data_IF_685990226362
#
_entry.id   IF_685990226362
#
_cell.length_a   1.000
_cell.length_b   1.000
_cell.length_c   1.000
_cell.angle_alpha   90.00
_cell.angle_beta   90.00
_cell.angle_gamma   90.00
#
_symmetry.space_group_name_H-M   'P 1'
#
loop_
_entity.id
_entity.type
_entity.pdbx_description
1 polymer ?
#
# COMPACT_ATOMS: atom_id res chain seq x y z
N UNK A 1 2.91 0.75 49.10
CA UNK A 1 2.92 -0.67 50.13
C UNK A 1 2.59 0.24 51.61
N UNK A 2 1.62 -0.14 52.36
CA UNK A 2 1.56 0.52 53.51
C UNK A 2 2.95 0.27 54.73
N UNK A 3 3.40 1.21 55.73
CA UNK A 3 4.78 0.65 56.08
C UNK A 3 3.77 1.05 57.45
N UNK A 4 4.07 -0.77 58.12
CA UNK A 4 4.11 -0.37 59.45
C UNK A 4 5.73 -0.05 60.74
N UNK A 5 6.01 1.63 60.54
CA UNK A 5 6.51 1.68 61.64
C UNK A 5 6.32 1.65 62.98
N UNK A 6 6.95 1.36 63.80
CA UNK A 6 6.36 0.87 65.13
C UNK A 6 7.47 2.53 65.71
N UNK A 7 7.99 3.07 64.90
CA UNK A 7 8.70 4.26 66.00
C UNK A 7 8.35 5.53 65.02
N UNK A 8 7.45 5.54 63.80
CA UNK A 8 7.24 6.77 63.01
C UNK A 8 8.42 6.59 62.20
N UNK A 9 8.18 6.84 60.44
CA UNK A 9 8.60 6.70 59.51
C UNK A 9 10.01 7.98 60.18
N UNK A 10 11.02 8.37 59.10
CA UNK A 10 11.54 9.15 59.68
C UNK A 10 12.22 9.69 57.87
N UNK A 11 12.54 8.59 57.16
CA UNK A 11 13.07 8.95 55.36
C UNK A 11 13.15 7.68 54.76
N UNK A 12 12.73 7.85 53.60
CA UNK A 12 13.05 6.43 52.56
C UNK A 12 14.11 7.22 51.73
N UNK A 13 15.04 6.27 51.35
CA UNK A 13 16.48 5.95 50.86
C UNK A 13 15.74 5.77 49.37
N UNK A 14 15.72 5.82 48.49
CA UNK A 14 15.63 5.12 47.10
C UNK A 14 17.05 5.15 46.28
N UNK A 15 16.79 3.54 45.46
CA UNK A 15 17.93 3.67 44.25
C UNK A 15 16.93 3.03 43.18
N UNK A 16 17.76 4.17 42.36
CA UNK A 16 17.11 3.72 40.77
C UNK A 16 18.04 4.01 39.61
N UNK A 17 19.16 3.54 39.75
CA UNK A 17 20.32 4.22 38.58
C UNK A 17 19.76 3.77 37.52
N UNK A 18 19.12 3.17 37.13
CA UNK A 18 18.91 2.65 35.19
C UNK A 18 17.81 3.64 34.89
N UNK A 19 16.80 3.89 35.87
CA UNK A 19 16.20 4.97 35.43
C UNK A 19 16.43 6.57 35.53
N UNK A 20 17.41 6.88 36.43
CA UNK A 20 18.55 7.90 37.13
C UNK A 20 19.11 8.18 35.38
N UNK A 21 19.62 7.30 35.07
CA UNK A 21 20.63 7.16 33.94
C UNK A 21 19.60 7.64 32.61
N UNK A 22 18.42 6.75 32.60
CA UNK A 22 17.58 8.02 31.71
C UNK A 22 16.69 8.81 31.46
N UNK A 23 17.12 9.54 32.56
CA UNK A 23 16.71 11.00 32.60
C UNK A 23 15.26 11.05 33.66
N UNK A 24 14.74 9.70 34.41
CA UNK A 24 13.56 9.85 35.07
C UNK A 24 13.81 10.28 36.63
N UNK A 25 13.28 10.37 37.31
CA UNK A 25 13.04 11.33 38.54
C UNK A 25 12.55 10.71 39.74
N UNK A 26 12.84 10.46 41.19
CA UNK A 26 12.29 10.01 42.37
C UNK A 26 12.31 11.20 43.26
N UNK A 27 10.73 11.94 43.40
CA UNK A 27 10.87 13.23 44.06
C UNK A 27 9.89 12.77 45.14
N UNK A 28 9.79 13.34 46.54
CA UNK A 28 9.14 13.14 47.20
C UNK A 28 9.61 13.25 48.66
N UNK A 29 8.45 13.43 50.04
CA UNK A 29 8.67 13.12 51.26
C UNK A 29 8.03 12.44 51.97
N UNK A 30 8.56 11.97 53.22
CA UNK A 30 7.63 11.02 54.24
C UNK A 30 6.74 9.90 53.38
N UNK A 31 5.70 9.76 53.26
CA UNK A 31 5.27 8.84 52.97
C UNK A 31 4.25 8.79 51.20
N UNK A 32 4.92 10.31 51.09
CA UNK A 32 4.36 10.89 49.48
C UNK A 32 5.72 10.91 48.32
N UNK A 33 5.97 9.63 47.50
CA UNK A 33 6.54 9.71 46.50
C UNK A 33 5.99 9.60 45.25
N UNK A 34 6.79 10.67 44.08
CA UNK A 34 6.31 10.43 42.81
C UNK A 34 7.56 10.28 41.80
N UNK A 35 7.09 9.21 41.11
CA UNK A 35 7.92 8.55 39.73
C UNK A 35 7.92 9.50 39.18
N UNK A 36 9.01 10.46 38.23
CA UNK A 36 8.78 10.73 36.76
C UNK A 36 9.27 9.59 35.82
N UNK A 37 8.51 9.28 34.87
CA UNK A 37 9.36 7.86 34.23
C UNK A 37 10.42 8.69 32.89
N UNK A 38 11.34 7.87 32.64
CA UNK A 38 11.88 8.05 31.30
C UNK A 38 11.43 8.04 29.87
N UNK A 39 11.54 8.59 28.83
CA UNK A 39 10.42 8.24 27.43
C UNK A 39 11.08 7.04 26.84
N UNK A 40 10.15 5.86 26.54
CA UNK A 40 10.13 5.33 25.83
C UNK A 40 11.31 5.08 24.81
N UNK A 41 11.74 3.96 24.74
CA UNK A 41 12.98 4.01 23.68
C UNK A 41 12.69 2.29 22.95
N UNK A 42 12.20 2.06 21.79
CA UNK A 42 12.26 1.64 20.81
C UNK A 42 12.98 0.48 21.00
N UNK A 43 12.92 -0.89 20.51
CA UNK A 43 13.65 -1.96 20.81
C UNK A 43 15.53 -1.85 21.96
N UNK A 44 14.99 -1.21 22.57
CA UNK A 44 15.73 -1.75 24.01
C UNK A 44 14.98 -2.18 25.28
N UNK A 45 15.29 -2.44 26.51
CA UNK A 45 14.93 -3.17 27.22
C UNK A 45 14.59 -1.63 28.25
N UNK A 46 13.36 -1.19 28.32
CA UNK A 46 12.40 -0.11 28.95
C UNK A 46 12.04 -0.55 30.80
N UNK A 47 12.86 -1.57 30.84
CA UNK A 47 12.98 -2.35 32.11
C UNK A 47 14.01 -1.49 33.48
N UNK A 48 13.22 -0.77 34.25
CA UNK A 48 13.92 0.32 35.39
C UNK A 48 13.39 -0.95 36.77
N UNK A 49 14.79 -0.71 37.48
CA UNK A 49 14.99 -1.38 38.87
C UNK A 49 14.67 -0.28 39.84
N UNK A 50 13.33 -0.48 40.39
CA UNK A 50 13.17 0.56 41.54
C UNK A 50 13.72 0.18 42.78
N UNK A 51 14.59 0.55 43.68
CA UNK A 51 14.19 -0.17 45.42
C UNK A 51 14.39 1.19 46.39
N UNK A 52 14.07 0.75 48.08
CA UNK A 52 13.92 1.63 48.79
C UNK A 52 13.95 0.82 49.92
N UNK A 53 14.80 1.79 51.26
CA UNK A 53 15.10 1.41 52.30
C UNK A 53 14.49 2.71 53.02
N UNK A 54 13.15 2.38 54.03
CA UNK A 54 12.73 2.93 54.94
C UNK A 54 13.64 3.29 56.25
N UNK A 55 13.98 4.22 56.79
CA UNK A 55 13.99 4.05 58.45
C UNK A 55 13.73 5.21 59.01
N UNK A 56 13.54 4.13 60.45
CA UNK A 56 12.49 4.56 61.62
C UNK A 56 13.11 6.09 62.17
N UNK A 57 12.86 6.91 62.92
CA UNK A 57 12.72 8.09 63.88
C UNK A 57 14.64 7.63 64.69
N UNK A 58 14.63 6.19 65.29
CA UNK A 58 15.50 5.59 65.70
C UNK A 58 16.75 5.37 65.35
N UNK A 59 16.60 5.75 64.01
CA UNK A 59 17.80 5.19 62.84
C UNK A 59 17.25 3.33 62.28
N UNK A 60 16.97 3.02 62.95
CA UNK A 60 16.27 1.31 62.42
C UNK A 60 16.00 1.48 60.94
N UNK A 61 16.85 0.37 59.76
CA UNK A 61 16.68 0.45 58.54
C UNK A 61 15.51 -0.75 58.46
N UNK A 62 14.03 -0.42 57.46
CA UNK A 62 13.38 -1.59 56.67
C UNK A 62 14.84 -2.82 56.20
N UNK A 63 13.60 -3.59 55.86
CA UNK A 63 14.51 -4.49 54.52
C UNK A 63 14.36 -3.66 53.28
N UNK A 64 15.20 -4.10 52.43
CA UNK A 64 15.58 -3.56 51.37
C UNK A 64 13.61 -4.26 50.39
N UNK A 65 13.56 -3.46 49.99
CA UNK A 65 12.62 -3.67 48.95
C UNK A 65 12.52 -3.38 47.18
N UNK A 66 12.62 -3.75 46.08
CA UNK A 66 12.66 -4.01 45.34
C UNK A 66 11.53 -4.38 44.47
N UNK A 67 11.29 -3.08 43.15
CA UNK A 67 10.17 -3.34 42.00
C UNK A 67 10.26 -3.39 40.93
N UNK A 68 9.72 -3.98 39.78
CA UNK A 68 10.31 -3.25 38.39
C UNK A 68 9.06 -2.45 38.20
N UNK A 69 9.29 -1.38 37.32
CA UNK A 69 9.03 -0.42 36.34
C UNK A 69 9.33 -0.54 35.09
N UNK A 70 8.03 -1.17 34.50
CA UNK A 70 8.31 -1.18 32.90
C UNK A 70 7.55 -0.60 32.39
N UNK A 71 7.95 0.32 30.97
CA UNK A 71 7.59 1.45 30.48
C UNK A 71 6.97 0.65 29.10
N UNK A 72 5.96 -0.42 28.93
CA UNK A 72 5.35 -0.93 27.87
C UNK A 72 5.21 0.92 26.97
N UNK A 73 5.22 0.67 25.21
CA UNK A 73 5.06 1.35 24.54
C UNK A 73 3.22 1.73 24.81
N UNK A 74 2.52 1.72 25.42
CA UNK A 74 1.22 1.90 25.72
C UNK A 74 1.12 3.16 25.84
N UNK A 75 1.47 3.90 24.99
CA UNK A 75 1.31 5.61 24.73
C UNK A 75 -0.06 5.42 23.30
N UNK A 76 0.04 4.66 22.46
CA UNK A 76 -0.57 4.67 21.60
C UNK A 76 -2.34 4.86 21.75
N UNK A 77 -2.84 5.81 21.33
CA UNK A 77 -3.94 6.05 20.75
C UNK A 77 -4.91 5.52 19.49
N UNK A 78 -5.46 5.17 19.73
CA UNK A 78 -6.41 3.93 18.89
C UNK A 78 -7.36 5.75 18.10
N UNK A 79 -7.68 6.29 18.72
CA UNK A 79 -8.58 7.61 18.04
C UNK A 79 -7.71 8.08 17.15
N UNK A 80 -6.12 8.39 17.62
CA UNK A 80 -5.19 9.59 17.03
C UNK A 80 -4.81 8.84 15.93
N UNK A 81 -4.67 7.41 16.03
CA UNK A 81 -3.56 6.79 15.15
C UNK A 81 -4.90 6.70 13.69
N UNK A 82 -3.98 6.60 12.37
CA UNK A 82 -4.59 6.43 11.39
C UNK A 82 -3.95 5.73 10.55
N UNK A 83 -4.72 5.03 9.56
CA UNK A 83 -4.54 4.19 8.41
C UNK A 83 -5.06 5.04 7.21
N UNK A 84 -4.24 4.71 6.27
CA UNK A 84 -4.98 5.49 4.93
C UNK A 84 -4.28 5.35 3.99
N UNK A 85 -5.10 4.41 2.48
CA UNK A 85 -4.24 4.07 1.39
C UNK A 85 -4.43 5.67 0.22
N UNK A 86 -3.96 6.56 -0.36
CA UNK A 86 -4.14 7.11 -0.97
C UNK A 86 -4.89 8.81 0.05
N UNK A 87 -4.56 8.56 1.62
CA UNK A 87 -5.27 9.95 2.12
C UNK A 87 -6.63 9.30 2.47
N UNK A 88 -7.47 8.11 1.88
CA UNK A 88 -8.70 7.30 1.98
C UNK A 88 -8.79 6.08 2.67
N UNK A 89 -9.78 5.56 3.98
CA UNK A 89 -9.95 4.45 4.37
C UNK A 89 -10.46 3.56 3.40
N UNK A 90 -11.04 3.55 2.25
CA UNK A 90 -11.86 3.17 1.38
C UNK A 90 -11.45 3.61 -0.17
N UNK A 91 -10.76 3.00 -1.38
CA UNK A 91 -10.80 3.79 -2.74
C UNK A 91 -11.24 2.63 -3.40
N UNK A 92 -11.39 3.04 -4.90
CA UNK A 92 -11.54 2.35 -5.89
C UNK A 92 -10.72 2.58 -6.95
N UNK A 93 -10.37 1.49 -7.30
CA UNK A 93 -8.68 1.38 -8.42
C UNK A 93 -8.88 0.68 -9.66
N UNK A 94 -7.90 0.52 -10.50
CA UNK A 94 -7.87 -0.27 -11.44
C UNK A 94 -6.89 -1.48 -11.39
N UNK A 95 -7.90 -2.49 -11.50
CA UNK A 95 -6.83 -3.68 -11.50
C UNK A 95 -6.01 -3.74 -12.75
N UNK A 96 -4.95 -3.17 -13.10
CA UNK A 96 -4.14 -2.94 -14.21
C UNK A 96 -2.93 -3.74 -14.19
N UNK A 97 -2.45 -3.88 -12.90
CA UNK A 97 -1.57 -4.93 -12.50
C UNK A 97 -0.09 -3.66 -12.06
N UNK A 98 0.06 -2.30 -12.44
CA UNK A 98 1.20 -1.72 -12.17
C UNK A 98 0.73 0.36 -11.39
N UNK A 99 -0.81 -0.32 -10.83
CA UNK A 99 -1.34 1.15 -10.55
C UNK A 99 -0.59 0.88 -9.07
N UNK A 100 0.01 2.56 -8.71
CA UNK A 100 0.27 2.43 -6.77
C UNK A 100 -0.12 3.31 -6.15
N UNK A 101 -0.33 2.94 -4.76
CA UNK A 101 -0.98 4.04 -3.84
C UNK A 101 -0.13 4.05 -2.52
N UNK A 102 -0.04 5.35 -1.99
CA UNK A 102 0.43 5.44 -1.05
C UNK A 102 -0.10 4.52 0.31
N UNK A 103 -0.04 3.77 1.28
CA UNK A 103 -0.61 3.15 2.21
C UNK A 103 0.40 4.24 3.51
N UNK A 104 0.11 4.67 4.41
CA UNK A 104 0.00 5.38 5.76
C UNK A 104 -0.13 5.05 6.45
N UNK A 105 0.62 4.94 7.74
CA UNK A 105 -0.10 4.54 8.89
C UNK A 105 0.90 5.92 9.71
N UNK A 106 -0.24 6.95 10.57
CA UNK A 106 0.17 7.55 11.76
C UNK A 106 -0.02 6.80 12.49
N UNK A 107 1.30 6.71 13.39
CA UNK A 107 0.75 6.37 14.99
C UNK A 107 1.03 7.74 15.65
N UNK A 108 0.22 8.17 17.00
CA UNK A 108 0.32 9.15 17.93
C UNK A 108 -0.06 8.52 19.35
N UNK A 109 0.43 9.14 20.10
CA UNK A 109 -0.38 8.66 21.55
C UNK A 109 -1.66 9.46 21.91
N UNK A 110 -1.58 9.68 23.15
CA UNK A 110 -3.23 10.05 23.55
C UNK A 110 -2.83 11.95 23.60
N UNK A 111 -1.73 12.27 23.81
CA UNK A 111 -1.67 13.19 23.66
C UNK A 111 -1.10 13.86 22.53
N UNK A 112 -1.50 13.37 21.44
CA UNK A 112 -1.03 13.82 19.93
C UNK A 112 0.75 13.84 19.31
N UNK A 113 1.46 13.71 20.28
CA UNK A 113 2.92 13.24 20.15
C UNK A 113 2.97 11.93 19.07
N UNK A 114 4.02 12.35 18.15
CA UNK A 114 4.17 11.23 17.17
C UNK A 114 4.77 9.44 18.35
N UNK A 115 4.34 8.46 17.55
CA UNK A 115 5.30 7.39 18.25
C UNK A 115 6.20 6.88 17.01
N UNK A 116 7.22 6.76 17.34
CA UNK A 116 8.55 6.28 16.39
C UNK A 116 9.02 5.57 16.44
N UNK A 117 10.34 4.60 15.75
CA UNK A 117 10.70 3.45 16.09
C UNK A 117 10.00 2.50 16.19
N UNK A 118 8.41 2.43 15.66
CA UNK A 118 8.24 0.90 15.49
C UNK A 118 7.92 -0.02 14.33
N UNK A 119 8.99 0.74 13.54
CA UNK A 119 8.78 0.18 12.14
C UNK A 119 8.42 -1.53 12.19
N UNK A 120 9.54 -2.14 13.32
CA UNK A 120 9.84 -3.80 13.30
C UNK A 120 8.57 -4.38 13.71
N UNK A 121 8.00 -3.46 14.53
CA UNK A 121 6.73 -4.20 15.36
C UNK A 121 5.46 -4.12 14.41
N UNK A 122 5.63 -3.47 13.65
CA UNK A 122 4.48 -3.09 12.35
C UNK A 122 4.28 -4.59 11.84
N UNK A 123 2.96 -5.26 11.88
CA UNK A 123 2.42 -6.17 11.48
C UNK A 123 1.86 -6.06 10.10
N UNK A 124 1.74 -6.35 8.74
CA UNK A 124 0.50 -6.25 7.93
C UNK A 124 -0.05 -7.78 7.36
N UNK A 125 -1.03 -7.61 7.22
CA UNK A 125 -2.06 -8.46 6.43
C UNK A 125 -3.04 -7.82 5.16
N UNK A 126 -2.99 -8.63 4.33
CA UNK A 126 -3.09 -8.32 2.85
C UNK A 126 -3.76 -9.34 2.50
N UNK A 127 -5.31 -9.67 2.86
CA UNK A 127 -6.29 -10.48 2.52
C UNK A 127 -7.14 -9.74 0.93
N UNK A 128 -6.76 -10.41 -0.25
CA UNK A 128 -7.71 -10.15 -1.48
C UNK A 128 -9.14 -11.58 -1.73
N UNK A 129 -10.17 -11.22 -2.08
CA UNK A 129 -11.15 -11.77 -2.09
C UNK A 129 -11.71 -11.51 -3.72
N UNK A 130 -11.24 -11.91 -4.51
CA UNK A 130 -11.52 -12.02 -6.08
C UNK A 130 -12.95 -11.62 -6.58
N UNK A 131 -13.74 -10.74 -7.33
CA UNK A 131 -14.77 -10.93 -7.73
C UNK A 131 -15.42 -12.22 -8.34
N UNK A 132 -16.79 -12.69 -8.08
CA UNK A 132 -16.96 -13.74 -8.33
C UNK A 132 -17.26 -14.17 -10.16
N UNK A 133 -17.12 -13.10 -10.67
CA UNK A 133 -16.99 -13.68 -12.31
C UNK A 133 -15.77 -13.67 -12.97
N UNK A 134 -15.14 -14.21 -12.87
CA UNK A 134 -14.59 -15.31 -13.70
C UNK A 134 -14.85 -15.38 -14.88
N UNK A 135 -15.53 -14.58 -16.06
CA UNK A 135 -16.73 -14.70 -17.13
C UNK A 135 -15.26 -15.97 -17.99
N UNK A 136 -15.70 -16.97 -17.39
CA UNK A 136 -15.41 -18.48 -17.80
C UNK A 136 -15.85 -18.27 -19.83
N UNK A 137 -15.80 -17.54 -20.47
CA UNK A 137 -16.22 -17.85 -21.71
C UNK A 137 -14.66 -18.41 -22.27
N UNK A 138 -14.33 -19.96 -22.58
CA UNK A 138 -13.28 -20.85 -22.78
C UNK A 138 -12.36 -20.11 -23.67
N UNK A 139 -11.68 -19.00 -23.18
CA UNK A 139 -10.22 -18.53 -23.64
C UNK A 139 -9.01 -18.84 -22.63
N UNK A 140 -8.42 -19.93 -23.13
CA UNK A 140 -6.82 -20.46 -22.27
C UNK A 140 -6.00 -19.31 -21.97
N UNK A 141 -6.08 -18.32 -22.13
CA UNK A 141 -5.27 -16.80 -21.90
C UNK A 141 -4.19 -17.29 -21.45
N UNK A 142 -3.59 -17.86 -20.86
CA UNK A 142 -3.05 -17.71 -19.35
C UNK A 142 -2.22 -17.21 -19.43
N UNK A 143 -2.27 -15.99 -19.06
CA UNK A 143 -1.55 -15.10 -18.64
C UNK A 143 -2.07 -14.83 -17.13
N UNK A 144 -1.20 -15.15 -15.54
CA UNK A 144 -1.38 -14.99 -14.59
C UNK A 144 -2.25 -13.98 -13.82
N UNK A 145 -3.50 -14.36 -13.52
CA UNK A 145 -4.08 -13.11 -13.20
C UNK A 145 -3.11 -12.87 -11.40
N UNK A 146 -2.81 -11.77 -11.32
CA UNK A 146 -1.76 -11.25 -9.97
C UNK A 146 -2.95 -10.63 -9.22
N UNK A 147 -2.40 -10.85 -8.14
CA UNK A 147 -3.13 -10.51 -7.03
C UNK A 147 -2.80 -8.89 -6.47
N UNK A 148 -3.36 -8.24 -6.12
CA UNK A 148 -2.34 -7.03 -5.64
C UNK A 148 -0.90 -7.33 -4.40
N UNK A 149 -0.50 -6.43 -4.08
CA UNK A 149 0.91 -6.30 -3.57
C UNK A 149 1.40 -5.51 -2.59
N UNK A 150 1.71 -5.65 -1.33
CA UNK A 150 1.71 -4.77 -0.35
C UNK A 150 3.71 -4.67 -0.05
N UNK A 151 4.41 -3.28 0.07
CA UNK A 151 4.90 -2.95 0.01
C UNK A 151 6.39 -3.53 1.45
N UNK A 152 7.09 -3.23 2.26
CA UNK A 152 7.20 -2.99 3.44
C UNK A 152 7.32 -1.73 3.81
N UNK A 153 6.97 -1.80 5.18
CA UNK A 153 6.44 -0.18 5.66
C UNK A 153 7.91 0.37 6.22
N UNK A 154 8.17 1.52 5.77
CA UNK A 154 9.65 2.36 6.11
C UNK A 154 8.87 3.46 7.02
N UNK A 155 9.74 4.13 8.56
CA UNK A 155 9.16 5.52 8.94
C UNK A 155 9.97 6.79 7.64
N UNK A 156 8.96 7.10 7.30
CA UNK A 156 9.07 8.70 6.17
C UNK A 156 9.77 9.68 7.47
N UNK A 157 8.80 10.15 8.36
CA UNK A 157 8.72 11.21 9.23
C UNK A 157 8.22 10.69 10.61
N UNK A 158 8.74 11.42 11.77
CA UNK A 158 8.43 10.92 13.13
C UNK A 158 6.84 10.32 13.26
N UNK A 159 6.46 8.99 13.47
CA UNK A 159 5.35 7.95 13.57
C UNK A 159 4.79 8.44 12.24
N UNK A 160 5.32 8.81 11.23
CA UNK A 160 4.70 8.66 9.89
C UNK A 160 5.37 7.32 9.08
N UNK A 161 4.26 6.40 9.17
CA UNK A 161 5.26 5.02 8.48
C UNK A 161 4.61 4.75 7.22
N UNK A 162 5.11 4.81 5.95
CA UNK A 162 4.60 4.35 4.82
C UNK A 162 4.83 3.40 3.99
N UNK A 163 3.92 2.51 3.44
CA UNK A 163 4.47 1.36 2.12
C UNK A 163 3.78 1.89 1.03
N UNK A 164 3.65 1.23 0.08
CA UNK A 164 3.33 0.91 -1.15
C UNK A 164 2.15 -0.03 -1.52
N UNK A 165 1.44 0.26 -1.79
CA UNK A 165 0.14 -0.69 -2.47
C UNK A 165 0.69 -0.54 -3.89
N UNK A 166 0.11 -1.81 -4.20
CA UNK A 166 0.49 -1.95 -5.78
C UNK A 166 -0.83 -3.17 -6.81
N UNK A 167 -1.34 -2.39 -7.10
CA UNK A 167 -3.03 -3.23 -7.62
C UNK A 167 -2.41 -4.19 -8.62
N UNK A 168 -2.87 -5.21 -8.88
CA UNK A 168 -2.92 -6.30 -9.17
C UNK A 168 -3.61 -6.48 -10.35
N UNK A 169 -3.89 -7.63 -11.58
CA UNK A 169 -4.74 -7.66 -12.76
C UNK A 169 -5.66 -8.42 -12.69
N UNK A 170 -6.15 -8.75 -11.36
CA UNK A 170 -7.36 -9.46 -10.62
C UNK A 170 -8.31 -8.43 -10.47
N UNK A 171 -9.76 -8.31 -10.33
CA UNK A 171 -10.79 -7.66 -10.00
C UNK A 171 -11.07 -8.38 -8.46
N UNK A 172 -11.28 -7.40 -7.71
CA UNK A 172 -11.84 -7.96 -6.36
C UNK A 172 -11.50 -6.71 -5.21
N UNK A 173 -12.01 -7.62 -4.20
CA UNK A 173 -11.59 -6.24 -2.72
C UNK A 173 -10.21 -6.99 -1.88
N UNK A 174 -9.45 -5.32 -1.65
CA UNK A 174 -8.78 -6.17 -1.08
C UNK A 174 -8.58 -5.49 0.16
N UNK A 175 -8.71 -6.02 1.45
CA UNK A 175 -8.30 -5.65 2.91
C UNK A 175 -7.27 -5.87 3.17
N UNK A 176 -6.56 -4.04 3.75
CA UNK A 176 -5.13 -4.47 4.41
C UNK A 176 -5.26 -4.13 5.91
N UNK A 177 -4.82 -4.92 6.75
CA UNK A 177 -5.11 -4.66 8.04
C UNK A 177 -3.35 -4.31 8.60
N UNK A 178 -3.42 -3.81 9.13
CA UNK A 178 -2.34 -3.13 9.70
C UNK A 178 -2.09 -3.23 11.59
N UNK A 179 -1.07 -3.77 12.23
CA UNK A 179 -1.45 -3.92 13.75
C UNK A 179 0.20 -3.47 14.26
N UNK A 180 0.00 -2.87 15.69
CA UNK A 180 1.37 -2.81 15.95
C UNK A 180 0.46 -2.62 17.74
N UNK A 181 1.52 -3.35 18.73
CA UNK A 181 1.43 -3.52 19.69
C UNK A 181 -0.30 -4.31 20.31
N UNK A 182 -0.78 -5.06 18.99
CA UNK A 182 -2.27 -5.32 19.74
C UNK A 182 -3.38 -4.39 19.29
N UNK A 183 -2.88 -3.30 18.61
CA UNK A 183 -3.66 -2.25 18.17
C UNK A 183 -3.71 -2.90 16.63
N UNK A 184 -5.22 -2.48 16.03
CA UNK A 184 -5.16 -3.03 14.47
C UNK A 184 -5.90 -1.61 13.70
N UNK A 185 -5.43 -1.57 12.59
CA UNK A 185 -5.81 -0.48 11.33
C UNK A 185 -6.41 -1.05 10.13
N UNK A 186 -7.78 -0.64 9.63
CA UNK A 186 -8.05 -1.52 8.01
C UNK A 186 -7.97 -0.64 7.51
N UNK A 187 -7.53 -0.84 6.18
CA UNK A 187 -8.77 -0.09 4.45
C UNK A 187 -9.00 -1.19 3.80
N UNK A 188 -9.56 -0.63 2.96
CA UNK A 188 -10.19 -1.53 1.88
C UNK A 188 -10.00 -0.51 0.18
N UNK A 189 -9.71 -1.75 -0.56
CA UNK A 189 -9.34 -1.25 -1.50
C UNK A 189 -10.33 -2.00 -2.85
N UNK A 190 -11.02 -1.81 -3.36
CA UNK A 190 -12.14 -2.27 -4.56
C UNK A 190 -11.27 -2.29 -6.03
N UNK A 191 -10.71 -3.14 -6.20
CA UNK A 191 -9.75 -3.15 -7.73
C UNK A 191 -11.01 -3.19 -8.49
N UNK A 192 -11.42 -3.34 -9.53
CA UNK A 192 -12.19 -3.06 -10.48
C UNK A 192 -11.24 -3.28 -12.25
N UNK A 193 -12.00 -4.40 -12.55
CA UNK A 193 -11.67 -4.89 -13.80
C UNK A 193 -12.45 -3.76 -14.63
N UNK A 194 -11.84 -2.95 -15.29
CA UNK A 194 -12.43 -2.10 -16.30
C UNK A 194 -12.47 -3.24 -17.72
N UNK A 195 -13.63 -4.04 -17.96
CA UNK A 195 -13.54 -4.88 -19.18
C UNK A 195 -14.01 -4.02 -20.57
N UNK A 196 -12.99 -3.60 -21.64
CA UNK A 196 -13.49 -3.00 -22.78
C UNK A 196 -14.73 -3.63 -23.12
N UNK A 197 -15.37 -3.05 -23.26
CA UNK A 197 -16.13 -2.92 -24.30
C UNK A 197 -16.36 -2.83 -25.80
N UNK A 198 -15.96 -3.79 -26.44
CA UNK A 198 -15.54 -3.72 -27.91
C UNK A 198 -16.60 -2.91 -28.49
N UNK A 199 -18.20 -3.18 -28.20
CA UNK A 199 -19.06 -2.62 -29.05
C UNK A 199 -18.84 -0.39 -29.04
N UNK A 200 -18.67 -0.27 -27.53
CA UNK A 200 -18.04 1.24 -27.25
C UNK A 200 -17.26 1.65 -27.30
N UNK A 201 -16.06 0.69 -27.77
CA UNK A 201 -14.50 1.06 -28.10
C UNK A 201 -14.50 1.60 -29.64
N UNK A 202 -13.46 2.26 -29.88
CA UNK A 202 -13.06 2.42 -30.98
C UNK A 202 -11.74 2.83 -31.68
N UNK A 203 -11.15 2.52 -33.01
CA UNK A 203 -10.66 2.19 -33.85
C UNK A 203 -10.18 2.89 -34.56
N UNK A 204 -9.38 4.19 -34.59
CA UNK A 204 -8.94 5.08 -35.71
C UNK A 204 -7.24 5.29 -36.14
N UNK A 205 -7.52 5.16 -37.89
CA UNK A 205 -5.98 5.23 -37.86
C UNK A 205 -5.69 6.81 -38.63
N UNK A 206 -4.71 7.21 -38.35
CA UNK A 206 -4.14 8.15 -38.75
C UNK A 206 -3.72 7.78 -40.37
N UNK A 207 -4.13 8.26 -41.43
CA UNK A 207 -4.32 7.85 -42.67
C UNK A 207 -4.21 9.31 -43.62
N UNK A 208 -2.91 9.28 -44.26
CA UNK A 208 -2.77 10.44 -45.26
C UNK A 208 -3.70 10.28 -46.07
N UNK A 209 -4.40 11.32 -46.60
CA UNK A 209 -4.74 11.68 -47.43
C UNK A 209 -4.36 11.57 -48.91
N UNK A 210 -4.90 10.21 -49.49
CA UNK A 210 -4.47 9.82 -50.93
C UNK A 210 -3.88 8.83 -51.34
N UNK A 211 -3.73 7.73 -52.61
CA UNK A 211 -3.16 7.02 -52.79
C UNK A 211 -1.88 6.64 -51.65
N UNK A 212 -1.72 5.25 -51.17
CA UNK A 212 -0.73 4.68 -50.67
C UNK A 212 -0.08 3.87 -51.08
N UNK A 213 1.18 3.61 -51.15
CA UNK A 213 2.88 3.11 -51.49
C UNK A 213 2.83 2.21 -50.82
N UNK A 214 3.07 0.71 -51.34
CA UNK A 214 3.24 -0.34 -50.69
C UNK A 214 5.18 -1.11 -50.85
N UNK A 215 5.89 0.69 -50.21
CA UNK A 215 7.17 0.48 -50.09
C UNK A 215 7.87 0.05 -49.18
N UNK A 216 7.19 -0.10 -47.89
CA UNK A 216 8.00 -0.41 -46.65
C UNK A 216 8.25 0.39 -45.93
N UNK A 217 8.21 1.76 -46.32
CA UNK A 217 8.37 2.67 -45.98
C UNK A 217 7.68 3.64 -44.66
N UNK A 218 6.00 3.41 -45.64
CA UNK A 218 4.99 4.25 -45.09
C UNK A 218 4.50 3.77 -44.14
N UNK A 219 4.60 4.02 -43.10
CA UNK A 219 4.12 4.13 -41.14
C UNK A 219 2.61 4.27 -40.86
N UNK A 220 1.68 4.01 -40.22
CA UNK A 220 0.23 4.29 -40.05
C UNK A 220 0.24 4.22 -38.30
N UNK A 221 -0.52 5.34 -37.84
CA UNK A 221 -0.31 4.93 -35.97
C UNK A 221 -1.78 4.60 -36.06
N UNK A 222 -1.96 3.50 -35.00
CA UNK A 222 -4.09 3.54 -34.81
C UNK A 222 -3.77 3.52 -33.31
N UNK A 223 -5.01 4.22 -33.40
CA UNK A 223 -5.44 4.67 -31.76
C UNK A 223 -6.55 4.11 -31.44
N UNK A 224 -6.74 3.46 -30.38
CA UNK A 224 -7.54 2.42 -29.92
C UNK A 224 -7.93 3.21 -28.53
N UNK A 225 -9.61 4.19 -28.75
CA UNK A 225 -9.99 4.14 -27.78
C UNK A 225 -10.77 3.54 -26.90
N UNK A 226 -10.36 3.05 -25.78
CA UNK A 226 -10.87 1.62 -25.33
C UNK A 226 -11.75 1.77 -23.87
N UNK A 227 -13.19 1.84 -24.32
CA UNK A 227 -14.13 2.14 -23.44
C UNK A 227 -14.48 0.82 -22.59
N UNK A 228 -15.16 0.76 -21.09
CA UNK A 228 -16.40 -0.05 -20.95
C UNK A 228 -17.65 -0.22 -21.11
N UNK A 229 -18.49 -0.91 -20.49
CA UNK A 229 -20.38 -0.81 -21.53
C UNK A 229 -20.62 0.38 -20.73
N UNK A 230 -19.99 1.33 -19.59
CA UNK A 230 -20.72 2.70 -19.13
C UNK A 230 -20.24 3.89 -20.12
N UNK A 231 -19.06 3.57 -20.70
CA UNK A 231 -18.62 4.57 -21.84
C UNK A 231 -17.01 4.95 -20.60
N UNK A 232 -16.85 4.23 -19.54
CA UNK A 232 -16.03 4.90 -18.79
C UNK A 232 -14.26 3.89 -20.11
N UNK A 233 -13.10 5.37 -19.96
CA UNK A 233 -12.04 5.02 -20.37
C UNK A 233 -11.48 3.43 -19.38
N UNK A 234 -10.84 2.60 -20.13
CA UNK A 234 -9.90 1.36 -19.67
C UNK A 234 -8.73 1.82 -19.75
N UNK A 235 -7.85 1.50 -18.78
CA UNK A 235 -6.09 1.45 -18.97
C UNK A 235 -5.76 0.94 -18.83
N UNK A 236 -4.71 0.37 -18.95
CA UNK A 236 -3.91 -0.58 -18.54
C UNK A 236 -3.55 -1.85 -19.38
N UNK A 237 -4.20 -2.15 -20.36
CA UNK A 237 -4.73 -3.26 -20.84
C UNK A 237 -3.87 -2.99 -22.35
N UNK A 238 -2.65 -2.56 -22.30
CA UNK A 238 -1.82 -1.98 -23.56
C UNK A 238 -0.78 -3.47 -23.64
N UNK A 239 -0.66 -4.33 -22.49
CA UNK A 239 -0.09 -5.20 -22.65
C UNK A 239 -0.81 -6.72 -22.72
N UNK A 240 -1.83 -6.44 -23.28
CA UNK A 240 -3.13 -7.28 -23.41
C UNK A 240 -3.39 -7.57 -24.62
N UNK A 241 -3.55 -6.41 -25.25
CA UNK A 241 -4.16 -6.42 -26.64
C UNK A 241 -3.21 -7.07 -27.51
N UNK A 242 -3.11 -7.22 -28.96
CA UNK A 242 -2.69 -7.94 -29.71
C UNK A 242 -3.72 -7.58 -31.03
N UNK A 243 -2.66 -6.27 -32.31
CA UNK A 243 -3.74 -6.43 -33.38
C UNK A 243 -3.36 -7.07 -34.57
N UNK A 244 -3.95 -8.25 -35.18
CA UNK A 244 -3.81 -9.04 -36.10
C UNK A 244 -4.64 -8.75 -37.26
N UNK A 245 -3.35 -7.94 -38.29
CA UNK A 245 -3.52 -7.80 -39.24
C UNK A 245 -4.33 -9.00 -40.19
N UNK A 246 -5.62 -8.34 -40.85
CA UNK A 246 -6.40 -9.62 -41.75
C UNK A 246 -5.30 -10.39 -42.94
N UNK A 247 -4.18 -9.71 -43.31
CA UNK A 247 -3.94 -9.87 -44.69
C UNK A 247 -2.68 -10.15 -44.07
N UNK A 248 -1.46 -11.20 -43.80
CA UNK A 248 -0.29 -11.17 -43.80
C UNK A 248 0.96 -11.02 -44.59
N UNK A 249 0.63 -10.57 -45.68
CA UNK A 249 1.41 -10.30 -46.66
C UNK A 249 2.28 -9.06 -46.45
N UNK A 250 3.38 -8.89 -45.26
CA UNK A 250 4.36 -7.80 -45.64
C UNK A 250 2.97 -7.07 -44.86
N UNK A 251 2.60 -7.08 -43.62
CA UNK A 251 2.21 -5.86 -42.60
C UNK A 251 3.27 -6.52 -41.02
N UNK A 252 3.93 -5.67 -40.97
CA UNK A 252 4.53 -5.67 -39.45
C UNK A 252 3.46 -4.90 -38.76
N UNK A 253 3.57 -5.23 -37.36
CA UNK A 253 2.93 -4.28 -36.31
C UNK A 253 3.56 -4.09 -35.12
N UNK A 254 3.85 -2.77 -34.92
CA UNK A 254 5.16 -2.70 -33.94
C UNK A 254 3.99 -2.67 -32.35
N UNK A 255 5.32 -2.10 -31.44
CA UNK A 255 4.89 -2.23 -30.01
C UNK A 255 3.58 -1.67 -29.64
N UNK A 256 2.54 -1.93 -28.63
CA UNK A 256 1.46 -1.22 -28.60
C UNK A 256 1.64 -0.24 -27.42
N UNK A 257 1.66 0.65 -27.11
CA UNK A 257 1.93 1.67 -25.89
C UNK A 257 0.48 2.22 -25.36
N UNK A 258 0.82 2.68 -24.50
CA UNK A 258 -0.78 3.39 -23.38
C UNK A 258 -0.72 4.92 -23.44
N UNK A 259 -1.22 5.53 -23.92
CA UNK A 259 -1.48 7.06 -23.85
C UNK A 259 -2.56 7.56 -23.34
N UNK A 260 -2.77 8.80 -22.72
CA UNK A 260 -4.04 9.33 -22.08
C UNK A 260 -4.82 8.01 -22.76
N UNK A 261 -6.28 8.45 -21.83
CA UNK A 261 -7.14 7.14 -21.45
C UNK A 261 -7.24 6.52 -23.33
N UNK A 262 -6.49 5.63 -23.32
CA UNK A 262 -6.28 5.10 -24.79
C UNK A 262 -5.08 4.52 -25.11
N UNK A 263 -4.97 3.34 -26.14
CA UNK A 263 -3.48 2.99 -26.79
C UNK A 263 -3.79 3.30 -28.07
N UNK A 264 -2.22 3.61 -28.47
CA UNK A 264 -1.19 3.67 -29.77
C UNK A 264 -0.86 2.37 -30.11
N UNK A 265 -0.83 1.51 -31.52
CA UNK A 265 0.07 1.23 -32.18
C UNK A 265 1.14 1.86 -32.74
N UNK A 266 2.29 1.76 -32.73
CA UNK A 266 3.31 2.43 -33.43
C UNK A 266 3.24 1.49 -34.82
N UNK A 267 3.21 2.15 -35.86
CA UNK A 267 4.25 1.47 -37.22
C UNK A 267 3.33 0.26 -38.27
N UNK A 268 2.69 0.33 -38.96
CA UNK A 268 2.55 -0.51 -39.94
C UNK A 268 3.61 -0.62 -40.86
N UNK A 269 4.25 -1.25 -41.41
CA UNK A 269 5.43 -1.47 -42.71
C UNK A 269 4.31 -2.28 -43.80
N UNK A 270 4.27 -2.00 -44.83
CA UNK A 270 3.56 -2.52 -46.10
C UNK A 270 5.13 -2.58 -47.04
N UNK A 271 5.20 -3.93 -47.53
CA UNK A 271 5.65 -4.13 -48.26
C UNK A 271 5.29 -4.60 -49.67
N UNK A 272 5.60 -4.60 -51.08
CA UNK A 272 5.09 -4.81 -52.22
C UNK A 272 3.81 -4.61 -52.94
N UNK A 273 2.99 -4.50 -54.29
CA UNK A 273 2.19 -4.17 -54.67
C UNK A 273 1.46 -5.27 -55.42
N UNK A 274 0.60 -6.34 -55.16
CA UNK A 274 -0.53 -6.33 -56.11
C UNK A 274 -2.04 -6.40 -55.63
N UNK A 275 -2.74 -5.61 -56.09
CA UNK A 275 -4.45 -5.55 -56.13
C UNK A 275 -5.24 -5.61 -54.38
N UNK A 276 -4.93 -4.96 -54.12
CA UNK A 276 -5.99 -4.62 -53.23
C UNK A 276 -5.93 -2.71 -52.61
N UNK A 277 -6.83 -2.17 -53.48
CA UNK A 277 -7.22 -0.66 -52.51
C UNK A 277 -8.47 -1.32 -52.08
N UNK A 278 -9.28 -2.48 -52.11
CA UNK A 278 -10.25 -2.84 -51.15
C UNK A 278 -10.33 -3.34 -49.93
N UNK A 279 -8.79 -3.74 -49.56
CA UNK A 279 -9.07 -4.55 -48.16
C UNK A 279 -8.81 -3.69 -46.92
N UNK A 280 -8.09 -2.24 -46.97
CA UNK A 280 -8.27 -1.31 -45.91
C UNK A 280 -9.82 -0.93 -45.61
N UNK A 281 -10.41 -0.86 -46.33
CA UNK A 281 -11.99 -0.71 -45.88
C UNK A 281 -12.62 -1.70 -45.59
N UNK A 282 -12.27 -3.24 -45.60
CA UNK A 282 -12.69 -4.24 -44.65
C UNK A 282 -12.15 -4.24 -43.44
N UNK A 283 -10.38 -4.10 -43.42
CA UNK A 283 -9.97 -4.04 -42.03
C UNK A 283 -10.38 -3.49 -41.08
N UNK A 284 -10.73 -2.36 -41.17
CA UNK A 284 -11.48 -1.22 -40.71
C UNK A 284 -12.77 -1.24 -40.14
N UNK A 285 -13.51 -1.97 -41.01
CA UNK A 285 -14.77 -2.66 -40.70
C UNK A 285 -15.11 -3.24 -39.96
N UNK A 286 -14.24 -4.81 -40.09
CA UNK A 286 -14.40 -5.59 -39.75
C UNK A 286 -13.03 -6.05 -38.35
N UNK A 287 -12.93 -4.85 -37.55
CA UNK A 287 -12.06 -4.80 -36.10
C UNK A 287 -12.60 -5.45 -35.08
N UNK A 288 -11.69 -7.01 -35.28
CA UNK A 288 -11.88 -8.06 -34.43
C UNK A 288 -10.21 -7.98 -34.02
N UNK A 289 -10.56 -6.98 -32.64
CA UNK A 289 -9.40 -7.18 -31.87
C UNK A 289 -9.29 -8.60 -30.74
N UNK A 290 -8.50 -9.39 -30.87
CA UNK A 290 -9.06 -11.34 -30.36
C UNK A 290 -8.31 -10.48 -28.90
N UNK A 291 -8.51 -11.33 -28.08
CA UNK A 291 -8.00 -11.22 -27.00
C UNK A 291 -7.38 -12.94 -27.33
N UNK A 292 -5.78 -12.55 -27.09
CA UNK A 292 -4.93 -13.77 -27.10
C UNK A 292 -5.25 -15.46 -26.59
N UNK A 293 -5.55 -16.27 -27.24
CA UNK A 293 -5.53 -17.47 -26.88
C UNK A 293 -4.56 -18.11 -26.49
#
# INVERSE_FOLDING_TARGET
MVSKATHGLKNVQWEAPSLLAEGGKITGQGSQWQVTLPAYRPGKDNYYAVSAIAYDNKGNASKRVQTEVVISGAGMSADRTALTLDGQSRIQMLANGNEQKPLVLSLRDAEGQPVTGMKDQIKTELTFKPAGNIVTRTLKATKSQAKPTLGEFTETEAGVYQSVFTTGTQSGEATITVSVDGMSKTVTAELRATMMDVANSTLSANEPSGDVVADGQQAYTLTLTAVDSEGNPVTGEASRLRLVPQDTNGVTVGAISEIKPGFTAPRFLRPVPERCCACLQRAVSAGHIYNKR
#
